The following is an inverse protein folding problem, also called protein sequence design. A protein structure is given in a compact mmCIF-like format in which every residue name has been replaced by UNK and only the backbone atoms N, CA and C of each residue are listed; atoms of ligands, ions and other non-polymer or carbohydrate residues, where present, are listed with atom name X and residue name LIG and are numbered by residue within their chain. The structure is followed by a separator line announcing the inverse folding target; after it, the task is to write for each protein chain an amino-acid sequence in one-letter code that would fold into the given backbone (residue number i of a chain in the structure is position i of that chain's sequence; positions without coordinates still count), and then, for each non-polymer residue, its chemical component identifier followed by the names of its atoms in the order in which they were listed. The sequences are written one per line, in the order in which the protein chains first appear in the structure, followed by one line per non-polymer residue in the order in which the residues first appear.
data_IF_961284052529
#
_entry.id   IF_961284052529
#
_cell.length_a   1.000
_cell.length_b   1.000
_cell.length_c   1.000
_cell.angle_alpha   90.00
_cell.angle_beta   90.00
_cell.angle_gamma   90.00
#
_symmetry.space_group_name_H-M   'P 1'
#
loop_
_entity.id
_entity.type
_entity.pdbx_description
1 polymer ?
#
# COMPACT_ATOMS: atom_id res chain seq x y z
N UNK A 1 4.97 17.23 -1.15
CA UNK A 1 4.63 16.36 -2.01
C UNK A 1 4.94 14.97 -1.29
N UNK A 2 3.65 13.95 -1.62
CA UNK A 2 3.79 12.21 -0.64
C UNK A 2 4.08 12.40 0.51
N UNK A 3 3.29 13.34 1.31
CA UNK A 3 2.82 13.27 2.78
C UNK A 3 1.10 13.60 3.13
N UNK A 4 0.70 13.14 4.37
CA UNK A 4 -0.67 13.41 4.71
C UNK A 4 -0.25 13.91 6.09
N UNK A 5 -1.04 14.55 6.75
CA UNK A 5 -1.30 15.06 7.94
C UNK A 5 -2.75 14.91 8.70
N UNK A 6 -2.77 14.26 9.17
CA UNK A 6 -4.17 14.35 10.28
C UNK A 6 -4.10 14.95 11.69
N UNK A 7 -5.51 15.56 12.08
CA UNK A 7 -5.59 16.50 13.18
C UNK A 7 -6.81 14.92 13.75
N UNK A 8 -5.85 14.78 14.97
CA UNK A 8 -6.47 13.83 15.90
C UNK A 8 -7.69 14.43 16.87
N UNK A 9 -8.41 14.25 17.19
CA UNK A 9 -9.21 15.25 18.44
C UNK A 9 -9.73 13.89 19.04
N UNK A 10 -9.42 13.71 20.07
CA UNK A 10 -9.67 13.06 21.84
C UNK A 10 -10.86 13.59 22.83
N UNK A 11 -11.92 13.23 22.81
CA UNK A 11 -12.58 13.79 24.56
C UNK A 11 -12.70 12.48 25.60
N UNK A 12 -12.41 13.65 26.60
CA UNK A 12 -11.82 12.72 27.94
C UNK A 12 -13.04 12.90 29.17
N UNK A 13 -13.51 12.28 29.77
CA UNK A 13 -14.26 12.74 31.28
C UNK A 13 -13.36 13.61 32.18
N UNK A 14 -13.33 14.96 32.53
CA UNK A 14 -12.85 15.44 33.38
C UNK A 14 -12.98 14.34 34.83
N UNK A 15 -13.98 14.60 34.93
CA UNK A 15 -14.60 13.96 36.35
C UNK A 15 -14.80 12.34 36.53
N UNK A 16 -14.94 11.47 37.33
CA UNK A 16 -15.31 10.41 37.61
C UNK A 16 -16.76 10.09 37.71
N UNK A 17 -17.50 9.31 36.79
CA UNK A 17 -18.64 8.98 36.94
C UNK A 17 -18.79 7.56 37.49
N UNK A 18 -19.99 7.51 37.41
CA UNK A 18 -20.12 5.87 38.25
C UNK A 18 -19.77 4.99 37.64
N UNK A 19 -19.77 5.01 36.71
CA UNK A 19 -19.28 3.89 35.54
C UNK A 19 -17.76 4.07 34.94
N UNK A 20 -17.37 5.30 35.01
CA UNK A 20 -15.99 5.64 34.15
C UNK A 20 -15.04 6.41 35.10
N UNK A 21 -13.90 6.01 35.17
CA UNK A 21 -12.82 6.71 35.64
C UNK A 21 -12.66 8.12 35.09
N UNK A 22 -12.06 8.97 36.03
CA UNK A 22 -11.05 9.97 34.91
C UNK A 22 -10.59 10.58 34.35
N UNK A 23 -10.37 10.42 33.10
CA UNK A 23 -9.26 10.23 32.03
C UNK A 23 -9.44 9.45 30.94
N UNK A 24 -10.93 8.46 30.73
CA UNK A 24 -11.35 7.77 30.24
C UNK A 24 -11.78 8.46 28.65
N UNK A 25 -11.33 7.80 27.51
CA UNK A 25 -11.41 8.22 26.65
C UNK A 25 -12.90 7.88 25.67
N UNK A 26 -13.57 9.34 25.88
CA UNK A 26 -15.53 9.01 25.84
C UNK A 26 -15.62 9.10 24.39
N UNK A 27 -14.88 10.06 23.44
CA UNK A 27 -15.21 9.99 22.10
C UNK A 27 -13.42 10.09 21.36
N UNK A 28 -13.78 10.05 19.97
CA UNK A 28 -12.32 10.25 19.18
C UNK A 28 -12.95 10.28 17.80
N UNK A 29 -12.40 11.19 16.79
CA UNK A 29 -12.52 11.97 15.57
C UNK A 29 -11.00 11.70 14.89
N UNK A 30 -11.02 11.70 13.72
CA UNK A 30 -9.62 11.73 12.93
C UNK A 30 -10.39 13.47 11.69
N UNK A 31 -9.32 14.15 11.19
CA UNK A 31 -9.39 14.73 10.20
C UNK A 31 -8.74 15.37 9.20
N UNK A 32 -8.62 15.12 8.14
CA UNK A 32 -7.63 14.78 7.48
C UNK A 32 -7.28 16.73 6.97
N UNK A 33 -6.50 17.07 7.19
CA UNK A 33 -5.82 18.29 6.81
C UNK A 33 -6.00 18.73 5.11
N UNK A 34 -6.37 19.69 4.70
CA UNK A 34 -6.52 20.10 3.45
C UNK A 34 -5.61 20.39 2.39
N UNK A 35 -4.04 20.64 3.48
CA UNK A 35 -2.89 20.66 2.47
C UNK A 35 -2.76 19.30 2.25
N UNK A 36 -3.55 18.29 2.48
CA UNK A 36 -3.36 16.63 1.96
C UNK A 36 -3.25 16.36 1.07
N UNK A 37 -1.82 16.42 0.24
CA UNK A 37 -1.64 15.62 -1.01
C UNK A 37 -0.93 14.89 -1.43
N UNK A 38 -1.26 13.64 -1.26
CA UNK A 38 -0.50 12.27 -1.68
C UNK A 38 -0.20 11.71 -2.95
N UNK A 39 -0.84 12.32 -3.85
CA UNK A 39 -0.93 11.70 -4.86
C UNK A 39 -0.42 12.72 -6.17
N UNK A 40 0.70 13.71 -5.36
CA UNK A 40 1.11 14.62 -6.45
C UNK A 40 2.41 14.05 -6.68
N UNK A 41 2.48 13.96 -8.27
CA UNK A 41 3.41 13.31 -9.02
C UNK A 41 4.99 13.56 -8.72
N UNK A 42 5.56 12.78 -7.87
CA UNK A 42 7.30 13.04 -7.65
C UNK A 42 7.65 13.56 -9.17
N UNK A 43 8.45 14.32 -9.28
CA UNK A 43 9.49 13.96 -10.58
C UNK A 43 9.90 13.03 -10.90
N UNK A 44 9.93 12.40 -11.98
CA UNK A 44 10.48 11.35 -12.75
C UNK A 44 11.67 11.06 -11.97
N UNK A 45 12.27 9.88 -11.66
CA UNK A 45 13.54 9.46 -11.34
C UNK A 45 13.89 9.05 -13.10
N UNK A 46 14.98 9.84 -13.44
CA UNK A 46 15.55 9.35 -14.90
C UNK A 46 16.65 7.83 -14.24
N UNK A 47 15.19 7.19 -14.67
CA UNK A 47 16.29 5.65 -14.48
C UNK A 47 15.58 4.37 -15.37
N UNK A 48 16.48 4.10 -16.39
CA UNK A 48 16.73 3.35 -17.56
C UNK A 48 15.82 2.30 -17.08
N UNK A 49 14.36 1.87 -17.47
CA UNK A 49 14.20 0.72 -17.64
C UNK A 49 13.82 -0.15 -18.98
N UNK A 50 14.12 -1.28 -18.44
CA UNK A 50 14.81 -2.72 -19.70
C UNK A 50 13.42 -3.36 -19.47
N UNK A 51 12.68 -3.64 -20.72
CA UNK A 51 11.95 -4.39 -21.01
C UNK A 51 12.35 -5.29 -22.08
N UNK A 52 12.16 -6.28 -21.90
CA UNK A 52 12.97 -7.85 -22.65
C UNK A 52 11.69 -8.70 -22.96
N UNK A 53 10.71 -8.83 -23.80
CA UNK A 53 9.95 -9.64 -24.83
C UNK A 53 10.27 -10.91 -25.40
N UNK A 54 10.11 -12.31 -24.56
CA UNK A 54 9.87 -13.26 -25.30
C UNK A 54 8.45 -13.97 -25.40
N UNK A 55 8.40 -14.84 -26.51
CA UNK A 55 6.86 -15.77 -26.85
C UNK A 55 5.99 -15.75 -25.73
N UNK A 56 6.57 -16.22 -24.97
CA UNK A 56 5.73 -16.81 -23.58
C UNK A 56 5.86 -15.37 -22.44
N UNK A 57 6.73 -14.89 -22.68
CA UNK A 57 7.47 -14.29 -21.05
C UNK A 57 7.79 -12.67 -21.36
N UNK A 58 7.35 -11.71 -20.68
CA UNK A 58 7.78 -10.55 -20.42
C UNK A 58 8.57 -9.87 -18.85
N UNK A 59 9.75 -9.50 -19.19
CA UNK A 59 10.77 -9.18 -18.31
C UNK A 59 10.77 -7.48 -18.22
N UNK A 60 10.85 -7.01 -16.96
CA UNK A 60 11.08 -5.52 -16.71
C UNK A 60 12.14 -5.53 -15.63
N UNK A 61 12.83 -4.93 -15.98
CA UNK A 61 13.87 -4.56 -14.85
C UNK A 61 14.19 -2.93 -14.62
N UNK A 62 14.15 -2.65 -13.86
CA UNK A 62 15.03 -1.14 -13.21
C UNK A 62 15.38 -1.04 -11.71
N UNK A 63 16.55 -0.26 -11.43
CA UNK A 63 16.87 0.39 -10.16
C UNK A 63 17.34 -1.68 -9.69
N UNK A 64 17.65 -2.37 -10.15
CA UNK A 64 17.87 -3.60 -9.73
C UNK A 64 16.72 -4.92 -9.32
N UNK A 65 15.97 -3.95 -9.41
CA UNK A 65 14.59 -4.98 -9.40
C UNK A 65 14.28 -5.49 -10.64
N UNK A 66 13.84 -6.44 -11.01
CA UNK A 66 13.42 -7.10 -12.27
C UNK A 66 12.16 -8.44 -11.83
N UNK A 67 11.04 -7.96 -12.85
CA UNK A 67 9.62 -8.44 -12.89
C UNK A 67 9.74 -9.24 -13.92
N UNK A 68 9.15 -10.28 -14.06
CA UNK A 68 8.78 -11.44 -15.13
C UNK A 68 7.17 -11.37 -15.17
N UNK A 69 6.85 -11.73 -16.00
CA UNK A 69 5.11 -11.35 -16.34
C UNK A 69 4.75 -13.10 -18.02
N UNK A 70 4.06 -13.98 -17.33
CA UNK A 70 3.00 -14.51 -18.65
C UNK A 70 2.40 -14.17 -19.96
N UNK A 71 3.05 -14.37 -20.44
CA UNK A 71 1.98 -13.42 -21.73
C UNK A 71 1.09 -14.91 -21.99
N UNK A 72 1.17 -15.71 -22.29
CA UNK A 72 -0.21 -16.94 -22.11
C UNK A 72 -0.98 -16.67 -21.32
N UNK A 73 -1.02 -16.22 -20.16
CA UNK A 73 -2.26 -16.35 -19.67
C UNK A 73 -2.65 -15.48 -18.04
N UNK A 74 -3.47 -14.32 -19.21
CA UNK A 74 -3.55 -13.19 -18.51
C UNK A 74 -2.96 -12.29 -17.94
N UNK A 75 -1.94 -12.32 -18.31
CA UNK A 75 -0.54 -11.71 -18.13
C UNK A 75 -0.13 -11.09 -16.66
N UNK A 76 -0.22 -12.85 -16.09
CA UNK A 76 -0.02 -12.86 -14.37
C UNK A 76 1.73 -12.47 -13.84
N UNK A 77 1.65 -12.01 -12.80
CA UNK A 77 3.20 -11.50 -12.37
C UNK A 77 3.43 -13.09 -11.95
N UNK A 78 4.90 -13.63 -12.55
CA UNK A 78 5.48 -15.24 -12.03
C UNK A 78 6.40 -15.05 -11.17
N UNK A 79 7.06 -13.43 -11.19
CA UNK A 79 8.54 -13.19 -10.39
C UNK A 79 8.59 -12.28 -9.99
N UNK A 80 9.30 -12.18 -9.08
CA UNK A 80 9.80 -10.44 -8.62
C UNK A 80 10.94 -10.69 -7.43
N UNK A 81 12.39 -10.21 -8.03
CA UNK A 81 13.56 -10.58 -7.26
C UNK A 81 14.16 -8.82 -7.16
N UNK A 82 14.91 -8.57 -6.49
CA UNK A 82 15.89 -7.52 -5.80
C UNK A 82 17.38 -8.02 -5.97
N UNK A 83 18.36 -7.30 -6.78
CA UNK A 83 19.50 -8.07 -6.44
C UNK A 83 19.98 -8.98 -6.15
N UNK A 84 18.89 -10.01 -7.77
CA UNK A 84 18.69 -11.54 -7.85
C UNK A 84 18.24 -12.35 -6.31
N UNK A 85 18.39 -11.77 -5.30
CA UNK A 85 17.07 -12.43 -4.01
C UNK A 85 15.33 -12.41 -4.63
N UNK A 86 15.12 -13.25 -4.74
CA UNK A 86 13.85 -13.86 -5.33
C UNK A 86 12.53 -13.56 -4.36
N UNK A 87 11.45 -12.92 -4.54
CA UNK A 87 10.45 -12.96 -3.39
C UNK A 87 9.29 -14.01 -3.53
N UNK A 88 8.77 -13.96 -2.54
CA UNK A 88 7.55 -14.80 -2.71
C UNK A 88 6.31 -14.17 -3.24
N UNK A 89 5.97 -14.85 -4.46
CA UNK A 89 4.47 -13.84 -5.12
C UNK A 89 3.38 -14.25 -4.81
N UNK A 90 3.02 -15.14 -4.24
CA UNK A 90 1.48 -15.86 -3.79
C UNK A 90 0.49 -15.01 -3.75
N UNK A 91 0.72 -13.47 -3.85
CA UNK A 91 -0.29 -13.27 -2.95
C UNK A 91 -0.92 -12.20 -4.43
N UNK A 92 -0.49 -12.06 -5.41
CA UNK A 92 -0.50 -11.31 -6.56
C UNK A 92 -1.82 -11.89 -7.41
N UNK A 93 -2.78 -12.46 -6.62
CA UNK A 93 -3.89 -12.57 -7.39
C UNK A 93 -5.68 -11.64 -7.15
N UNK A 94 -6.27 -11.55 -8.42
CA UNK A 94 -7.22 -10.74 -8.31
C UNK A 94 -8.15 -11.47 -7.15
N UNK A 95 -8.60 -11.03 -5.91
CA UNK A 95 -9.43 -11.96 -4.99
C UNK A 95 -10.89 -10.83 -4.85
N UNK A 96 -12.16 -11.28 -5.11
CA UNK A 96 -13.44 -10.58 -5.17
C UNK A 96 -13.97 -11.21 -3.65
N UNK A 97 -13.59 -11.87 -2.82
CA UNK A 97 -14.06 -12.61 -1.78
C UNK A 97 -13.38 -12.06 -0.35
N UNK A 98 -14.44 -12.29 0.98
CA UNK A 98 -13.71 -12.14 2.18
C UNK A 98 -14.12 -12.85 2.73
N UNK A 99 -13.88 -13.38 3.94
CA UNK A 99 -14.61 -14.50 4.56
C UNK A 99 -15.19 -14.17 5.35
N UNK A 100 -16.67 -14.81 5.15
CA UNK A 100 -17.67 -14.81 5.52
C UNK A 100 -17.74 -14.27 7.87
N UNK A 101 -18.44 -13.30 7.93
CA UNK A 101 -18.73 -12.59 9.14
C UNK A 101 -20.21 -13.29 9.87
N UNK A 102 -20.70 -13.92 10.80
CA UNK A 102 -21.69 -14.19 11.35
C UNK A 102 -22.52 -13.12 10.83
#
# INVERSE_FOLDING_TARGET
AGKEYFLQVYAYNKVKTEFLDEGYEVAKEQFALPINNYFVERNSTAGAVKVTKADDKASVEAGGVSFEFSLKDGKTLLSVSKNKQKYSINCFRLTSGRAPTD
#
